data_IF_433837427924
#
_entry.id   IF_433837427924
#
_cell.length_a   1.000
_cell.length_b   1.000
_cell.length_c   1.000
_cell.angle_alpha   90.00
_cell.angle_beta   90.00
_cell.angle_gamma   90.00
#
_symmetry.space_group_name_H-M   'P 1'
#
loop_
_entity.id
_entity.type
_entity.pdbx_description
1 polymer ?
#
# COMPACT_ATOMS: atom_id res chain seq x y z
N UNK A 1 42.26 78.68 -12.64
CA UNK A 1 42.93 77.54 -11.53
C UNK A 1 42.93 76.26 -12.27
N UNK A 2 44.65 75.79 -12.68
CA UNK A 2 45.07 74.81 -13.15
C UNK A 2 45.02 74.25 -14.82
N UNK A 3 45.56 75.06 -15.47
CA UNK A 3 47.27 74.14 -16.25
C UNK A 3 47.09 72.72 -16.21
N UNK A 4 46.56 72.64 -17.89
CA UNK A 4 47.35 71.18 -18.03
C UNK A 4 47.06 71.21 -19.50
N UNK A 5 47.00 72.15 -20.45
CA UNK A 5 47.04 72.31 -21.69
C UNK A 5 48.39 71.89 -22.32
N UNK A 6 49.00 72.39 -22.17
CA UNK A 6 50.87 72.24 -22.62
C UNK A 6 51.64 71.34 -22.64
N UNK A 7 51.54 70.30 -21.06
CA UNK A 7 52.46 69.14 -21.17
C UNK A 7 52.82 67.98 -22.27
N UNK A 8 51.21 67.50 -22.04
CA UNK A 8 51.00 66.24 -23.43
C UNK A 8 51.05 66.42 -24.59
N UNK A 9 50.92 67.91 -25.24
CA UNK A 9 51.17 68.19 -26.41
C UNK A 9 53.05 67.82 -26.67
N UNK A 10 53.88 68.86 -25.49
CA UNK A 10 55.07 68.52 -25.92
C UNK A 10 56.25 67.27 -25.84
N UNK A 11 55.71 66.60 -24.69
CA UNK A 11 56.15 65.55 -24.71
C UNK A 11 55.70 64.06 -26.24
N UNK A 12 54.27 64.33 -26.65
CA UNK A 12 54.14 63.57 -28.33
C UNK A 12 55.00 64.30 -29.22
N UNK A 13 55.25 65.57 -29.67
CA UNK A 13 56.44 66.34 -30.24
C UNK A 13 57.71 65.70 -30.14
N UNK A 14 58.37 65.77 -29.02
CA UNK A 14 59.34 65.14 -28.32
C UNK A 14 59.12 63.64 -28.74
N UNK A 15 58.09 62.62 -28.86
CA UNK A 15 58.22 61.14 -29.13
C UNK A 15 58.38 61.04 -30.57
N UNK A 16 57.64 61.75 -31.49
CA UNK A 16 57.84 61.95 -32.48
C UNK A 16 58.66 62.55 -33.00
N UNK A 17 59.49 63.32 -33.12
CA UNK A 17 61.04 63.70 -33.10
C UNK A 17 62.07 62.42 -33.11
N UNK A 18 61.91 61.90 -31.77
CA UNK A 18 63.16 60.84 -31.53
C UNK A 18 62.45 59.98 -32.40
N UNK A 19 61.52 59.35 -32.64
CA UNK A 19 61.27 58.45 -33.74
C UNK A 19 61.22 58.43 -35.04
N UNK A 20 61.41 59.77 -35.32
CA UNK A 20 61.83 60.36 -36.74
C UNK A 20 63.53 60.07 -36.94
N UNK A 21 64.56 60.78 -36.15
CA UNK A 21 65.54 60.50 -35.97
C UNK A 21 66.28 59.19 -35.82
N UNK A 22 66.25 58.69 -35.07
CA UNK A 22 66.12 56.80 -35.19
C UNK A 22 65.87 56.60 -36.67
N UNK A 23 64.87 56.66 -37.16
CA UNK A 23 64.71 56.20 -38.61
C UNK A 23 65.52 56.61 -39.44
N UNK A 24 66.40 57.79 -39.59
CA UNK A 24 67.10 57.94 -40.19
C UNK A 24 68.50 57.58 -40.11
N UNK A 25 68.64 56.73 -39.12
CA UNK A 25 69.88 56.44 -38.73
C UNK A 25 69.92 54.65 -38.86
N UNK A 26 69.01 53.91 -39.52
CA UNK A 26 68.66 52.42 -39.55
C UNK A 26 68.77 52.40 -41.07
N UNK A 27 69.63 50.94 -41.12
CA UNK A 27 69.28 49.97 -42.76
C UNK A 27 67.55 49.52 -42.91
N UNK A 28 67.43 49.29 -44.54
CA UNK A 28 66.54 49.48 -44.98
C UNK A 28 65.88 48.03 -43.92
N UNK A 29 66.93 47.19 -43.62
CA UNK A 29 66.78 45.68 -42.83
C UNK A 29 66.10 46.05 -41.28
N UNK A 30 66.86 46.83 -40.78
CA UNK A 30 66.52 47.47 -39.67
C UNK A 30 64.88 48.36 -39.22
N UNK A 31 64.75 49.18 -40.41
CA UNK A 31 63.58 50.00 -40.54
C UNK A 31 61.98 48.87 -40.53
N UNK A 32 62.95 47.96 -41.21
CA UNK A 32 61.75 46.53 -41.57
C UNK A 32 61.52 45.80 -40.33
N UNK A 33 62.58 45.52 -39.35
CA UNK A 33 62.24 45.10 -38.08
C UNK A 33 61.54 46.21 -37.10
N UNK A 34 62.03 47.21 -37.00
CA UNK A 34 61.55 48.07 -35.78
C UNK A 34 60.06 48.48 -36.13
N UNK A 35 59.30 48.27 -37.76
CA UNK A 35 58.12 48.23 -38.01
C UNK A 35 57.42 47.06 -37.25
N UNK A 36 57.77 45.93 -38.17
CA UNK A 36 57.16 44.65 -37.43
C UNK A 36 56.98 44.67 -36.16
N UNK A 37 58.09 45.15 -35.21
CA UNK A 37 58.07 45.03 -33.65
C UNK A 37 56.95 45.95 -33.02
N UNK A 38 56.85 47.09 -33.86
CA UNK A 38 56.00 48.28 -33.23
C UNK A 38 54.91 47.48 -33.71
N UNK A 39 54.57 47.18 -35.04
CA UNK A 39 53.38 46.17 -35.16
C UNK A 39 53.29 45.57 -33.89
N UNK A 40 54.05 44.39 -33.70
CA UNK A 40 53.55 43.54 -32.61
C UNK A 40 53.34 43.92 -31.62
N UNK A 41 53.98 45.15 -30.85
CA UNK A 41 53.89 46.06 -29.73
C UNK A 41 52.31 46.80 -29.61
N UNK A 42 51.76 47.24 -30.67
CA UNK A 42 50.66 47.93 -31.11
C UNK A 42 49.44 46.70 -30.66
N UNK A 43 49.36 45.43 -31.45
CA UNK A 43 48.90 44.80 -30.68
C UNK A 43 48.61 43.85 -29.55
N UNK A 44 49.97 43.91 -28.54
CA UNK A 44 49.90 43.51 -27.60
C UNK A 44 49.22 44.36 -26.11
N UNK A 45 49.44 45.83 -26.90
CA UNK A 45 48.70 46.81 -25.69
C UNK A 45 47.12 46.80 -26.21
N UNK A 46 46.57 46.37 -27.26
CA UNK A 46 45.22 46.35 -27.37
C UNK A 46 44.69 44.82 -26.84
N UNK A 47 45.80 43.69 -26.44
CA UNK A 47 45.15 42.49 -26.31
C UNK A 47 44.30 42.52 -25.05
N UNK A 48 44.63 43.47 -23.62
CA UNK A 48 43.76 43.34 -22.22
C UNK A 48 42.82 44.34 -22.95
N UNK A 49 42.30 45.16 -23.85
CA UNK A 49 41.03 45.30 -23.80
C UNK A 49 39.84 44.09 -24.49
N UNK A 50 40.53 43.55 -25.94
CA UNK A 50 40.03 41.98 -26.71
C UNK A 50 39.76 40.82 -25.35
N UNK A 51 40.86 40.52 -24.12
CA UNK A 51 40.73 39.55 -23.20
C UNK A 51 39.55 40.29 -22.31
N UNK A 52 39.48 41.78 -21.80
CA UNK A 52 38.30 42.44 -21.26
C UNK A 52 37.03 42.07 -21.33
N UNK A 53 36.50 42.16 -23.07
CA UNK A 53 35.85 42.28 -23.80
C UNK A 53 35.28 40.62 -23.69
N UNK A 54 35.92 39.63 -23.73
CA UNK A 54 35.76 38.10 -23.66
C UNK A 54 35.36 37.83 -22.26
N UNK A 55 36.27 38.07 -20.98
CA UNK A 55 36.01 37.84 -19.79
C UNK A 55 34.63 38.78 -19.72
N UNK A 56 33.92 39.70 -19.83
CA UNK A 56 31.99 39.84 -19.91
C UNK A 56 31.28 39.19 -20.27
N UNK A 57 31.89 38.98 -21.82
CA UNK A 57 31.33 37.96 -22.47
C UNK A 57 30.70 37.06 -21.56
N UNK A 58 31.72 35.68 -20.76
CA UNK A 58 32.18 34.58 -20.43
C UNK A 58 31.26 34.55 -19.44
N UNK A 59 31.09 35.92 -18.69
CA UNK A 59 30.51 35.92 -17.00
C UNK A 59 29.10 36.17 -17.43
N UNK A 60 28.58 36.79 -18.67
CA UNK A 60 27.09 36.64 -19.42
C UNK A 60 26.89 35.75 -19.52
N UNK A 61 27.01 34.47 -20.14
CA UNK A 61 26.73 33.30 -20.76
C UNK A 61 26.92 32.36 -19.43
N UNK A 62 27.66 32.94 -18.45
CA UNK A 62 27.99 31.94 -17.34
C UNK A 62 26.43 32.31 -16.49
N UNK A 63 25.86 33.57 -16.42
CA UNK A 63 25.06 33.79 -16.04
C UNK A 63 24.01 32.95 -16.53
N UNK A 64 23.45 33.08 -17.88
CA UNK A 64 22.40 32.73 -18.63
C UNK A 64 22.14 30.97 -18.41
N UNK A 65 23.38 30.40 -18.15
CA UNK A 65 23.73 29.02 -18.35
C UNK A 65 23.07 29.07 -16.93
N UNK A 66 23.53 29.34 -16.19
CA UNK A 66 22.94 28.92 -14.54
C UNK A 66 21.33 29.28 -14.43
N UNK A 67 20.63 30.12 -14.97
CA UNK A 67 19.08 30.88 -15.46
C UNK A 67 18.73 28.97 -15.88
N UNK A 68 19.48 28.67 -16.96
CA UNK A 68 18.56 27.96 -17.82
C UNK A 68 18.89 26.74 -16.87
N UNK A 69 19.69 26.30 -16.18
CA UNK A 69 19.90 25.09 -15.39
C UNK A 69 18.67 24.96 -14.34
N UNK A 70 18.45 25.99 -13.92
CA UNK A 70 17.51 26.82 -12.76
C UNK A 70 15.94 26.20 -13.56
N UNK A 71 15.68 26.64 -14.71
CA UNK A 71 14.77 26.51 -15.38
C UNK A 71 14.35 24.93 -15.97
N UNK A 72 15.46 24.36 -16.12
CA UNK A 72 15.40 22.82 -16.45
C UNK A 72 14.85 22.07 -15.04
N UNK A 73 15.78 22.61 -14.31
CA UNK A 73 15.35 21.88 -12.46
C UNK A 73 13.84 21.73 -12.43
N UNK A 74 13.64 23.14 -12.52
CA UNK A 74 12.04 23.40 -12.76
C UNK A 74 11.29 22.39 -13.53
N UNK A 75 11.27 22.41 -14.92
CA UNK A 75 10.67 21.90 -15.72
C UNK A 75 10.56 20.19 -15.42
N UNK A 76 11.29 19.78 -14.98
CA UNK A 76 11.96 17.92 -14.79
C UNK A 76 11.12 18.11 -13.16
N UNK A 77 10.76 18.90 -12.39
CA UNK A 77 10.31 18.67 -11.28
C UNK A 77 8.88 18.57 -11.71
N UNK A 78 8.31 19.46 -12.47
CA UNK A 78 6.73 19.59 -13.15
C UNK A 78 6.13 18.32 -13.97
N UNK A 79 7.29 17.99 -14.94
CA UNK A 79 7.36 16.56 -15.64
C UNK A 79 6.78 15.42 -14.87
N UNK A 80 8.11 15.29 -13.64
CA UNK A 80 7.21 14.14 -12.79
C UNK A 80 6.52 14.41 -11.75
N UNK A 81 5.82 15.01 -11.89
CA UNK A 81 4.55 15.97 -10.79
C UNK A 81 2.92 15.31 -11.96
N UNK A 82 3.01 15.80 -13.41
CA UNK A 82 2.40 15.15 -14.21
C UNK A 82 2.08 14.17 -14.59
N UNK A 83 3.46 13.36 -14.58
CA UNK A 83 3.25 11.72 -14.90
C UNK A 83 2.83 11.17 -13.68
N UNK A 84 3.15 11.64 -12.12
CA UNK A 84 2.26 11.18 -11.26
C UNK A 84 0.78 11.25 -11.30
N UNK A 85 0.33 12.28 -11.90
CA UNK A 85 -1.08 12.96 -11.81
C UNK A 85 -1.84 12.19 -13.00
N UNK A 86 -1.10 11.62 -14.29
CA UNK A 86 -1.31 10.77 -15.32
C UNK A 86 -1.75 9.48 -14.88
N UNK A 87 -0.55 8.94 -14.05
CA UNK A 87 -0.84 7.77 -13.77
C UNK A 87 -2.29 7.42 -13.14
N UNK A 88 -2.74 8.18 -11.98
CA UNK A 88 -3.97 8.67 -11.47
C UNK A 88 -5.10 8.56 -12.38
N UNK A 89 -5.01 9.43 -13.40
CA UNK A 89 -5.94 9.43 -14.08
C UNK A 89 -6.14 8.19 -14.87
N UNK A 90 -5.07 7.54 -15.36
CA UNK A 90 -5.17 5.79 -16.09
C UNK A 90 -5.79 4.69 -15.14
N UNK A 91 -6.13 5.35 -13.62
CA UNK A 91 -6.36 4.13 -12.59
C UNK A 91 -7.63 4.38 -12.54
N UNK A 92 -7.93 5.67 -12.44
CA UNK A 92 -9.55 5.76 -12.03
C UNK A 92 -10.55 5.57 -13.51
N UNK A 93 -9.67 6.16 -15.17
CA UNK A 93 -10.66 5.30 -15.88
C UNK A 93 -10.48 3.90 -16.19
N UNK A 94 -9.39 3.07 -15.97
CA UNK A 94 -9.68 1.92 -15.74
C UNK A 94 -10.54 0.83 -14.87
N UNK A 95 -10.81 1.77 -13.52
CA UNK A 95 -12.24 1.94 -12.68
C UNK A 95 -13.40 2.14 -12.85
N UNK A 96 -13.09 3.38 -13.73
CA UNK A 96 -14.92 3.21 -14.41
C UNK A 96 -15.35 2.62 -15.63
N UNK A 97 -14.11 2.27 -16.60
CA UNK A 97 -14.16 0.98 -17.34
C UNK A 97 -15.02 -0.27 -17.06
N UNK A 98 -13.84 -0.70 -15.98
CA UNK A 98 -13.97 -2.12 -15.53
C UNK A 98 -15.93 -1.82 -14.82
N UNK A 99 -15.86 -0.66 -13.98
CA UNK A 99 -17.63 -1.10 -13.49
C UNK A 99 -18.76 -0.71 -14.73
N UNK A 100 -18.28 -0.27 -15.99
CA UNK A 100 -18.67 -0.50 -17.20
C UNK A 100 -19.00 -1.95 -17.67
N UNK A 101 -17.85 -2.15 -18.12
CA UNK A 101 -17.71 -3.60 -18.49
C UNK A 101 -18.69 -4.62 -17.85
N UNK A 102 -18.37 -4.83 -16.17
CA UNK A 102 -19.39 -5.62 -15.47
C UNK A 102 -20.98 -5.80 -15.80
N UNK A 103 -21.22 -4.37 -15.79
CA UNK A 103 -22.68 -4.36 -16.77
C UNK A 103 -22.81 -4.98 -17.64
N UNK A 104 -21.95 -5.46 -18.95
CA UNK A 104 -22.36 -5.40 -19.83
C UNK A 104 -22.32 -6.98 -20.39
N UNK A 105 -21.46 -7.48 -19.02
CA UNK A 105 -21.29 -8.55 -19.11
C UNK A 105 -19.84 -8.95 -20.24
N UNK A 106 -19.16 -8.56 -20.47
CA UNK A 106 -17.85 -8.22 -22.03
C UNK A 106 -16.88 -7.32 -21.25
N UNK A 107 -15.69 -8.41 -21.01
CA UNK A 107 -14.41 -7.89 -20.69
C UNK A 107 -13.88 -8.01 -22.28
N UNK A 108 -13.32 -7.17 -22.86
CA UNK A 108 -12.30 -6.88 -23.73
C UNK A 108 -11.37 -6.05 -23.32
N UNK A 109 -9.84 -6.08 -23.42
CA UNK A 109 -8.76 -5.26 -23.22
C UNK A 109 -8.96 -4.39 -24.29
N UNK A 110 -8.87 -3.30 -24.19
CA UNK A 110 -8.99 -2.08 -24.92
C UNK A 110 -7.82 -0.79 -24.38
N UNK A 111 -7.59 -0.32 -25.25
CA UNK A 111 -6.71 0.82 -25.07
C UNK A 111 -7.12 1.93 -24.37
N UNK A 112 -6.43 2.86 -23.67
CA UNK A 112 -6.82 3.89 -23.20
C UNK A 112 -7.33 4.97 -23.87
N UNK A 113 -6.77 4.81 -25.44
CA UNK A 113 -8.09 5.49 -25.66
C UNK A 113 -9.59 5.36 -26.35
N UNK A 114 -9.90 4.20 -26.52
CA UNK A 114 -10.98 3.70 -26.66
C UNK A 114 -11.76 3.39 -25.21
N UNK A 115 -11.01 3.37 -23.71
CA UNK A 115 -11.66 3.43 -22.65
C UNK A 115 -12.03 4.66 -21.77
N UNK A 116 -11.64 5.88 -22.42
CA UNK A 116 -12.15 7.19 -23.01
C UNK A 116 -13.01 7.61 -23.42
N UNK A 117 -13.06 6.99 -25.15
CA UNK A 117 -14.25 7.14 -26.22
C UNK A 117 -15.03 6.45 -25.54
N UNK A 118 -15.34 5.47 -25.11
CA UNK A 118 -16.16 4.57 -24.38
C UNK A 118 -17.28 5.09 -23.42
N UNK A 119 -16.20 5.76 -22.16
CA UNK A 119 -16.70 6.38 -21.43
C UNK A 119 -17.28 7.45 -21.47
N UNK A 120 -16.72 8.30 -22.59
CA UNK A 120 -17.36 9.83 -22.74
C UNK A 120 -18.80 9.92 -23.86
N UNK A 121 -18.81 8.37 -24.70
CA UNK A 121 -20.23 8.50 -25.14
C UNK A 121 -21.00 7.71 -24.25
N UNK A 122 -21.01 7.25 -23.20
CA UNK A 122 -21.99 6.58 -22.71
C UNK A 122 -23.37 7.47 -22.31
N UNK A 123 -24.62 7.27 -22.59
CA UNK A 123 -25.84 7.45 -22.06
C UNK A 123 -25.92 8.23 -20.81
N UNK A 124 -26.24 9.16 -20.36
CA UNK A 124 -26.81 9.50 -19.36
C UNK A 124 -27.16 8.27 -18.16
N UNK A 125 -28.12 7.49 -19.08
CA UNK A 125 -28.95 6.16 -17.97
C UNK A 125 -27.69 5.40 -17.55
N UNK A 126 -26.60 5.23 -18.62
CA UNK A 126 -25.20 4.52 -17.91
C UNK A 126 -24.83 5.14 -16.76
N UNK A 127 -24.16 6.35 -16.96
CA UNK A 127 -23.59 7.11 -15.70
C UNK A 127 -24.81 7.22 -14.44
N UNK A 128 -25.95 6.97 -14.49
CA UNK A 128 -26.63 6.81 -13.52
C UNK A 128 -26.05 5.55 -12.26
N UNK A 129 -26.21 6.20 -11.34
CA UNK A 129 -26.12 4.89 -10.56
C UNK A 129 -27.87 4.78 -10.04
N UNK A 130 -28.11 3.71 -10.54
CA UNK A 130 -29.87 3.66 -10.76
C UNK A 130 -30.45 4.65 -11.00
N UNK A 131 -31.57 3.78 -11.65
CA UNK A 131 -32.75 4.87 -12.17
C UNK A 131 -33.71 5.66 -11.03
N UNK A 132 -34.20 7.03 -11.16
CA UNK A 132 -34.76 7.27 -10.10
C UNK A 132 -35.62 7.21 -9.48
N UNK A 133 -36.29 6.25 -10.10
CA UNK A 133 -37.70 5.39 -8.99
C UNK A 133 -36.84 4.61 -7.63
N UNK A 134 -36.98 5.02 -6.72
CA UNK A 134 -36.63 4.65 -5.28
C UNK A 134 -36.91 3.24 -5.37
N UNK A 135 -35.81 2.32 -6.12
CA UNK A 135 -36.15 1.03 -5.60
C UNK A 135 -34.71 -0.39 -5.62
N UNK A 136 -33.81 0.70 -6.06
CA UNK A 136 -32.62 -0.33 -5.97
C UNK A 136 -32.08 -0.83 -4.23
N UNK A 137 -31.31 0.63 -3.86
CA UNK A 137 -31.28 0.89 -2.13
C UNK A 137 -32.19 0.30 -1.15
N UNK A 138 -33.60 0.54 -1.64
CA UNK A 138 -34.71 -0.20 -0.59
C UNK A 138 -35.17 -1.63 -1.01
N UNK A 139 -34.66 -1.68 -2.03
CA UNK A 139 -34.67 -3.37 -1.97
C UNK A 139 -33.73 -4.22 -1.14
N UNK A 140 -32.91 -3.76 -1.67
CA UNK A 140 -31.00 -4.09 -1.06
C UNK A 140 -31.40 -4.08 0.19
N UNK A 141 -31.87 -2.85 1.17
CA UNK A 141 -32.10 -2.72 2.44
C UNK A 141 -33.20 -3.80 2.86
N UNK A 142 -34.29 -4.07 2.27
CA UNK A 142 -35.55 -5.21 2.49
C UNK A 142 -34.95 -6.36 2.54
N UNK A 143 -34.14 -6.56 1.42
CA UNK A 143 -33.75 -7.79 1.02
C UNK A 143 -32.70 -8.60 2.39
N UNK A 144 -31.78 -7.11 2.74
CA UNK A 144 -31.08 -7.42 4.17
C UNK A 144 -31.82 -7.99 5.54
N UNK A 145 -33.16 -6.65 5.68
CA UNK A 145 -33.60 -7.14 6.77
C UNK A 145 -34.52 -8.15 6.82
N UNK A 146 -34.80 -9.03 5.71
CA UNK A 146 -35.61 -10.03 5.47
C UNK A 146 -34.61 -11.37 6.13
N UNK A 147 -33.43 -10.92 5.31
CA UNK A 147 -32.36 -12.29 5.68
C UNK A 147 -32.00 -12.11 7.27
N UNK A 148 -31.85 -10.95 8.20
CA UNK A 148 -31.92 -10.73 9.64
C UNK A 148 -32.77 -11.10 10.30
N UNK A 149 -33.96 -11.44 9.64
CA UNK A 149 -35.32 -12.00 10.27
C UNK A 149 -34.89 -13.70 9.96
N UNK A 150 -34.92 -14.04 9.25
CA UNK A 150 -34.78 -15.28 8.53
C UNK A 150 -33.44 -15.94 9.56
N UNK A 151 -32.85 -15.15 9.63
CA UNK A 151 -31.35 -15.41 10.69
C UNK A 151 -32.01 -15.59 11.90
N UNK A 152 -33.11 -14.70 12.59
CA UNK A 152 -33.00 -14.38 13.98
C UNK A 152 -33.77 -15.68 14.50
N UNK A 153 -35.07 -16.09 13.33
CA UNK A 153 -36.13 -17.51 13.54
C UNK A 153 -34.98 -18.57 13.76
N UNK A 154 -34.20 -18.49 12.77
CA UNK A 154 -32.79 -19.50 12.47
C UNK A 154 -32.39 -19.63 14.10
N UNK A 155 -31.96 -19.06 14.59
CA UNK A 155 -30.98 -18.89 16.25
C UNK A 155 -32.07 -19.43 17.34
N UNK A 156 -33.51 -19.08 17.10
CA UNK A 156 -34.61 -19.20 17.95
C UNK A 156 -34.76 -20.88 18.06
N UNK A 157 -34.77 -20.83 16.53
CA UNK A 157 -34.77 -22.51 16.60
C UNK A 157 -33.94 -23.32 16.66
N UNK A 158 -32.59 -23.55 16.62
CA UNK A 158 -31.18 -23.63 17.23
C UNK A 158 -31.37 -24.09 18.52
N UNK A 159 -31.33 -22.68 19.08
CA UNK A 159 -31.80 -22.91 20.80
C UNK A 159 -33.23 -23.61 21.31
N UNK A 160 -34.34 -23.34 20.46
CA UNK A 160 -34.95 -24.62 21.48
C UNK A 160 -34.85 -25.87 20.69
N UNK A 161 -33.76 -26.63 20.12
CA UNK A 161 -33.37 -27.56 19.55
C UNK A 161 -32.23 -27.99 20.33
N UNK A 162 -31.26 -27.19 21.15
CA UNK A 162 -30.45 -27.38 22.02
C UNK A 162 -31.38 -27.60 23.34
N UNK A 163 -31.89 -26.83 23.69
CA UNK A 163 -32.67 -27.39 24.92
C UNK A 163 -33.37 -28.51 25.19
N UNK A 164 -33.94 -28.83 24.09
CA UNK A 164 -34.38 -30.69 24.00
C UNK A 164 -33.49 -31.37 23.91
N UNK A 165 -31.90 -31.05 23.36
CA UNK A 165 -31.36 -32.05 23.63
C UNK A 165 -30.52 -31.93 24.49
N UNK A 166 -30.62 -31.04 25.77
CA UNK A 166 -29.99 -30.71 27.04
C UNK A 166 -30.87 -31.73 28.14
N UNK A 167 -32.30 -31.46 27.66
CA UNK A 167 -33.09 -31.94 28.69
C UNK A 167 -33.11 -33.80 28.27
N UNK A 168 -32.77 -34.19 26.84
CA UNK A 168 -32.78 -35.53 26.82
C UNK A 168 -31.56 -36.31 27.41
N UNK A 169 -30.12 -35.22 27.26
CA UNK A 169 -29.21 -35.82 28.12
C UNK A 169 -29.54 -36.07 29.88
N UNK A 170 -29.89 -35.05 30.15
CA UNK A 170 -30.17 -35.15 31.81
C UNK A 170 -31.12 -36.52 31.83
N UNK A 171 -32.16 -36.62 30.92
CA UNK A 171 -33.03 -37.97 31.34
C UNK A 171 -32.16 -38.91 30.90
N UNK A 172 -31.08 -39.17 30.11
CA UNK A 172 -30.54 -40.40 30.01
C UNK A 172 -29.73 -40.17 31.22
N UNK A 173 -28.80 -39.35 31.99
CA UNK A 173 -28.49 -39.13 32.98
C UNK A 173 -29.25 -40.16 34.34
N UNK A 174 -30.28 -39.76 34.47
CA UNK A 174 -30.82 -40.17 35.52
C UNK A 174 -31.31 -41.51 35.19
N UNK A 175 -31.70 -42.00 33.91
CA UNK A 175 -31.84 -43.35 33.66
C UNK A 175 -30.75 -44.43 33.99
N UNK A 176 -29.02 -44.04 33.73
CA UNK A 176 -28.12 -44.39 34.14
C UNK A 176 -28.01 -44.83 35.53
N UNK A 177 -28.38 -43.34 36.17
CA UNK A 177 -28.38 -43.43 37.61
C UNK A 177 -29.74 -45.08 38.66
N UNK A 178 -31.01 -44.52 37.90
CA UNK A 178 -31.71 -45.82 38.16
C UNK A 178 -30.93 -47.37 38.06
N UNK A 179 -30.70 -47.60 37.47
CA UNK A 179 -30.49 -48.74 36.38
C UNK A 179 -28.83 -49.34 37.05
N UNK A 180 -28.36 -48.28 37.79
CA UNK A 180 -27.23 -48.61 38.39
C UNK A 180 -27.83 -49.11 40.03
N UNK A 181 -28.93 -47.82 40.77
CA UNK A 181 -29.79 -48.39 41.91
C UNK A 181 -30.57 -49.64 41.80
N UNK A 182 -31.14 -49.52 40.45
CA UNK A 182 -31.41 -51.42 40.68
C UNK A 182 -30.67 -52.61 40.52
N UNK A 183 -29.29 -52.00 39.93
CA UNK A 183 -28.56 -53.28 40.04
C UNK A 183 -27.82 -53.96 41.29
N UNK A 184 -27.81 -52.42 42.36
CA UNK A 184 -27.25 -52.47 43.58
C UNK A 184 -28.33 -53.22 44.21
N UNK A 185 -29.12 -52.91 44.13
CA UNK A 185 -30.30 -53.37 45.17
C UNK A 185 -30.52 -55.17 44.68
N UNK A 186 -30.70 -55.20 43.34
CA UNK A 186 -30.71 -56.77 43.04
C UNK A 186 -29.52 -57.67 43.84
N UNK A 187 -28.57 -57.02 43.55
CA UNK A 187 -26.63 -57.85 44.47
C UNK A 187 -27.49 -58.12 46.04
N UNK A 188 -27.47 -56.69 46.27
CA UNK A 188 -28.33 -56.83 48.14
C UNK A 188 -29.29 -57.66 48.59
N UNK A 189 -30.11 -57.55 47.90
CA UNK A 189 -31.61 -58.73 47.73
C UNK A 189 -30.91 -60.39 47.95
N UNK A 190 -30.14 -60.45 46.76
CA UNK A 190 -29.48 -62.01 46.45
C UNK A 190 -28.83 -62.23 47.23
N UNK A 191 -28.00 -61.29 47.95
CA UNK A 191 -26.44 -61.56 49.13
C UNK A 191 -27.41 -62.00 50.25
N UNK A 192 -28.77 -60.87 50.41
CA UNK A 192 -29.15 -61.22 51.69
C UNK A 192 -30.21 -62.88 51.67
N UNK A 193 -30.82 -63.26 50.63
CA UNK A 193 -30.96 -64.10 50.54
C UNK A 193 -30.56 -64.99 50.47
N UNK A 194 -29.13 -65.46 50.08
CA UNK A 194 -28.06 -66.13 49.96
C UNK A 194 -27.74 -66.84 51.46
N UNK A 195 -27.24 -65.87 52.51
CA UNK A 195 -27.51 -65.76 53.58
C UNK A 195 -27.86 -66.33 54.47
N UNK A 196 -29.65 -65.84 53.98
CA UNK A 196 -30.62 -66.69 55.22
C UNK A 196 -30.89 -68.11 54.91
N UNK A 197 -30.57 -68.62 53.21
CA UNK A 197 -30.91 -69.86 52.61
C UNK A 197 -30.26 -70.65 53.43
N UNK A 198 -28.53 -70.20 53.54
CA UNK A 198 -27.33 -70.66 54.65
C UNK A 198 -27.21 -70.81 55.60
N UNK A 199 -28.32 -69.94 56.50
CA UNK A 199 -28.56 -70.17 57.73
C UNK A 199 -29.77 -71.43 58.49
N UNK A 200 -30.80 -71.25 57.09
CA UNK A 200 -31.59 -71.85 57.14
C UNK A 200 -31.05 -73.38 56.58
N UNK A 201 -30.55 -73.84 55.77
CA UNK A 201 -30.08 -75.05 55.95
C UNK A 201 -28.77 -75.59 56.87
N UNK A 202 -27.99 -74.63 57.40
CA UNK A 202 -27.13 -75.66 58.11
C UNK A 202 -28.18 -75.66 59.68
N UNK A 203 -29.33 -74.76 59.99
CA UNK A 203 -30.11 -75.22 60.99
C UNK A 203 -31.02 -76.44 60.45
N UNK A 204 -31.39 -76.80 59.74
CA UNK A 204 -32.47 -77.73 59.27
C UNK A 204 -31.14 -78.68 59.09
N UNK A 205 -29.50 -79.21 58.54
CA UNK A 205 -28.72 -79.92 58.94
C UNK A 205 -28.41 -80.61 60.62
N UNK A 206 -28.62 -79.64 61.17
CA UNK A 206 -28.28 -79.78 62.72
C UNK A 206 -29.56 -80.38 63.20
N UNK A 207 -30.87 -80.27 63.08
CA UNK A 207 -32.25 -80.69 63.14
C UNK A 207 -32.19 -82.10 62.90
N UNK A 208 -31.85 -82.28 61.83
CA UNK A 208 -31.84 -83.62 60.95
C UNK A 208 -30.55 -84.94 61.52
N UNK A 209 -29.67 -84.17 62.14
CA UNK A 209 -28.41 -84.67 63.08
C UNK A 209 -29.03 -85.34 64.29
N UNK A 210 -29.59 -84.04 65.03
CA UNK A 210 -30.25 -84.11 66.30
C UNK A 210 -31.36 -85.36 66.31
N UNK A 211 -32.14 -85.43 65.22
CA UNK A 211 -33.48 -86.35 65.10
C UNK A 211 -32.39 -88.01 64.74
N UNK A 212 -31.93 -88.11 63.77
CA UNK A 212 -30.59 -88.98 63.73
C UNK A 212 -30.20 -89.45 65.27
N UNK A 213 -29.81 -88.74 65.91
CA UNK A 213 -29.11 -89.04 67.15
C UNK A 213 -30.27 -89.86 68.52
N UNK A 214 -31.12 -89.35 68.16
CA UNK A 214 -32.78 -89.80 69.20
C UNK A 214 -33.30 -91.12 68.41
N UNK A 215 -33.65 -91.18 67.06
CA UNK A 215 -33.36 -92.66 66.44
C UNK A 215 -31.93 -93.82 67.52
N UNK A 216 -30.80 -93.18 67.20
CA UNK A 216 -30.15 -94.25 67.76
C UNK A 216 -30.25 -94.75 69.25
N UNK A 217 -30.85 -93.79 69.69
CA UNK A 217 -30.71 -94.14 71.38
C UNK A 217 -32.10 -95.05 72.12
N UNK A 218 -32.83 -95.04 71.23
CA UNK A 218 -34.22 -95.66 71.41
C UNK A 218 -34.12 -97.23 70.94
N UNK A 219 -33.23 -97.81 70.43
CA UNK A 219 -32.72 -98.92 69.72
C UNK A 219 -31.38 -99.65 70.06
#
# INVERSE_FOLDING_TARGET
MILRGGVCNVEAEKSFNFSNVVLLLLSPSEIMQYWRAEKAKEKVELMPQELNKSQIRVEELTNDLLEEKELTKSIRIDLEKYEKQNEAFKEVIDKFYHIRQCSLSSFTDASLEEKCECLMHNSDEMWRFQNDEDTSTSNYINSLEAEIVNLREGVVNLQNKLQVILAAKNIKERILALQHNHSQYKINITDLLGERYSELKSLNDAVLEKMRQLETMYL
#
